data_IF_032355098652
#
_entry.id   IF_032355098652
#
_cell.length_a   1.000
_cell.length_b   1.000
_cell.length_c   1.000
_cell.angle_alpha   90.00
_cell.angle_beta   90.00
_cell.angle_gamma   90.00
#
_symmetry.space_group_name_H-M   'P 1'
#
loop_
_entity.id
_entity.type
_entity.pdbx_description
1 polymer ?
#
# COMPACT_ATOMS: atom_id res chain seq x y z
N UNK A 1 22.49 -2.89 -12.33
CA UNK A 1 21.21 -2.26 -11.86
C UNK A 1 20.84 -3.14 -11.05
N UNK A 2 20.43 -2.23 -9.74
CA UNK A 2 20.08 -2.80 -8.35
C UNK A 2 18.40 -2.81 -9.33
N UNK A 3 17.78 -4.13 -8.99
CA UNK A 3 16.27 -4.56 -9.21
C UNK A 3 15.02 -3.14 -8.79
N UNK A 4 14.59 -2.93 -8.95
CA UNK A 4 13.16 -1.75 -8.62
C UNK A 4 12.84 -2.23 -7.18
N UNK A 5 12.69 -1.58 -6.28
CA UNK A 5 11.87 -1.92 -5.05
C UNK A 5 10.76 -1.56 -5.07
N UNK A 6 9.57 -2.12 -4.67
CA UNK A 6 8.37 -1.64 -4.46
C UNK A 6 8.15 -1.52 -3.44
N UNK A 7 7.24 -0.41 -2.71
CA UNK A 7 6.36 -0.08 -1.39
C UNK A 7 5.18 0.21 -2.22
N UNK A 8 4.28 -0.69 -1.17
CA UNK A 8 2.72 0.27 -1.11
C UNK A 8 2.56 1.20 0.03
N UNK A 9 2.22 1.86 -0.49
CA UNK A 9 1.70 3.61 0.09
C UNK A 9 0.15 3.43 0.37
N UNK A 10 -0.49 3.13 1.44
CA UNK A 10 -2.10 2.94 1.52
C UNK A 10 -2.56 3.23 2.71
N UNK A 11 -4.05 3.74 2.99
CA UNK A 11 -4.59 3.58 4.00
C UNK A 11 -5.79 3.74 3.68
N UNK A 12 -6.38 4.28 5.43
CA UNK A 12 -7.73 4.45 5.64
C UNK A 12 -8.14 5.83 4.71
N UNK A 13 -9.61 6.27 4.25
CA UNK A 13 -9.81 7.46 3.83
C UNK A 13 -10.24 8.70 5.33
N UNK A 14 -10.07 8.03 6.63
CA UNK A 14 -10.06 8.81 7.74
C UNK A 14 -8.66 9.44 8.44
N UNK A 15 -7.37 8.44 7.51
CA UNK A 15 -6.32 9.30 8.04
C UNK A 15 -6.20 10.32 8.57
N UNK A 16 -5.40 10.87 9.97
CA UNK A 16 -5.63 12.29 10.62
C UNK A 16 -4.64 12.97 9.80
N UNK A 17 -4.92 14.07 9.58
CA UNK A 17 -4.24 14.98 8.57
C UNK A 17 -2.56 14.67 8.89
N UNK A 18 -2.10 15.19 10.17
CA UNK A 18 -0.71 14.89 10.97
C UNK A 18 -0.11 14.10 10.13
N UNK A 19 -0.67 12.24 10.14
CA UNK A 19 -0.51 11.30 9.50
C UNK A 19 0.04 11.32 8.14
N UNK A 20 -1.08 12.22 7.30
CA UNK A 20 -1.04 12.60 6.24
C UNK A 20 0.21 13.81 5.84
N UNK A 21 0.98 14.37 6.99
CA UNK A 21 1.87 14.70 6.49
C UNK A 21 2.90 14.08 6.57
N UNK A 22 3.32 13.22 7.69
CA UNK A 22 4.50 12.50 7.73
C UNK A 22 4.60 11.43 6.25
N UNK A 23 2.84 10.95 5.96
CA UNK A 23 2.91 9.94 4.75
C UNK A 23 3.62 10.86 3.71
N UNK A 24 3.48 12.17 3.23
CA UNK A 24 3.63 12.98 2.02
C UNK A 24 5.17 12.62 2.04
N UNK A 25 6.13 12.98 3.34
CA UNK A 25 7.21 13.07 3.20
C UNK A 25 8.08 11.49 3.46
N UNK A 26 7.35 10.72 3.97
CA UNK A 26 7.97 9.38 3.52
C UNK A 26 7.80 8.77 2.03
N UNK A 27 6.82 9.28 1.21
CA UNK A 27 6.77 8.91 0.28
C UNK A 27 7.71 9.58 -0.71
N UNK A 28 8.15 11.04 -0.23
CA UNK A 28 9.24 11.74 -0.72
C UNK A 28 10.28 10.92 -0.85
N UNK A 29 11.09 11.01 0.64
CA UNK A 29 12.11 9.98 1.26
C UNK A 29 12.61 8.23 0.03
N UNK A 30 11.00 7.82 0.31
CA UNK A 30 11.46 6.44 -0.27
C UNK A 30 11.90 6.83 -2.11
N UNK A 31 10.84 7.59 -2.51
CA UNK A 31 11.12 8.13 -4.13
C UNK A 31 12.89 8.59 -4.07
N UNK A 32 13.68 9.14 -3.42
CA UNK A 32 14.68 9.79 -3.25
C UNK A 32 15.54 8.20 -3.31
N UNK A 33 15.12 7.16 -2.25
CA UNK A 33 15.38 6.14 -2.21
C UNK A 33 15.78 5.48 -3.77
N UNK A 34 14.94 5.52 -4.45
CA UNK A 34 14.76 5.11 -5.54
C UNK A 34 13.81 3.96 -5.75
N UNK A 35 12.75 3.99 -4.31
CA UNK A 35 11.42 2.83 -4.34
C UNK A 35 10.19 3.58 -5.05
N UNK A 36 9.78 2.30 -5.64
CA UNK A 36 9.10 2.91 -6.39
C UNK A 36 7.30 3.02 -5.89
N UNK A 37 6.47 3.60 -5.65
CA UNK A 37 5.21 3.37 -4.79
C UNK A 37 3.97 2.85 -6.00
N UNK A 38 3.51 1.93 -5.03
CA UNK A 38 2.32 1.23 -5.00
C UNK A 38 0.95 2.15 -5.18
N UNK A 39 -0.03 2.19 -5.13
CA UNK A 39 -1.18 3.00 -4.63
C UNK A 39 -2.62 3.01 -5.44
N UNK A 40 -3.28 3.53 -4.27
CA UNK A 40 -5.02 3.41 -4.89
C UNK A 40 -5.62 4.37 -5.55
N UNK A 41 -5.01 6.01 -5.71
CA UNK A 41 -6.11 6.78 -5.31
C UNK A 41 -7.06 7.30 -4.71
N UNK A 42 -7.21 6.42 -3.42
CA UNK A 42 -8.10 6.91 -2.25
C UNK A 42 -7.65 8.15 -1.94
N UNK A 43 -8.50 9.19 -1.10
CA UNK A 43 -8.47 10.01 -0.56
C UNK A 43 -7.94 9.92 0.37
N UNK A 44 -6.86 10.82 1.30
CA UNK A 44 -6.40 11.07 2.24
C UNK A 44 -4.85 10.05 2.18
N UNK A 45 -4.39 8.70 2.75
CA UNK A 45 -3.17 7.97 2.99
C UNK A 45 -3.20 7.92 1.44
N UNK A 46 -3.45 7.25 0.52
CA UNK A 46 -2.81 6.89 -0.94
C UNK A 46 -2.30 8.44 -1.64
N UNK A 47 -3.35 9.31 -1.63
CA UNK A 47 -3.28 10.79 -2.22
C UNK A 47 -1.62 11.42 -1.35
N UNK A 48 -1.84 11.09 -0.28
CA UNK A 48 -0.48 11.84 0.41
C UNK A 48 0.60 11.23 0.06
N UNK A 49 0.99 9.94 -0.36
CA UNK A 49 1.83 9.14 -0.73
C UNK A 49 1.95 9.45 -2.30
N UNK A 50 1.03 9.51 -2.60
CA UNK A 50 1.45 10.00 -4.04
C UNK A 50 1.87 11.75 -4.38
N UNK A 51 1.63 12.63 -3.88
CA UNK A 51 2.04 13.96 -3.78
C UNK A 51 3.06 13.61 -3.32
N UNK A 52 3.36 13.02 -1.99
CA UNK A 52 4.96 13.01 -1.59
C UNK A 52 6.32 12.11 -2.83
N UNK A 53 5.63 11.19 -3.77
CA UNK A 53 6.71 10.61 -4.41
C UNK A 53 6.43 11.75 -5.76
N UNK A 54 5.24 12.38 -6.46
CA UNK A 54 5.65 13.54 -7.01
C UNK A 54 6.60 14.52 -6.46
N UNK A 55 6.62 15.13 -5.35
CA UNK A 55 7.22 16.01 -5.24
C UNK A 55 8.95 15.61 -5.51
N UNK A 56 9.25 14.43 -5.44
CA UNK A 56 10.42 13.84 -5.67
C UNK A 56 10.85 13.23 -6.93
N UNK A 57 9.54 13.29 -8.07
CA UNK A 57 10.07 12.99 -9.06
C UNK A 57 10.11 11.41 -9.24
N UNK A 58 9.55 11.14 -7.98
CA UNK A 58 9.46 9.83 -8.38
C UNK A 58 8.80 8.29 -9.11
N UNK A 59 8.98 7.56 -9.57
CA UNK A 59 8.06 6.35 -9.73
C UNK A 59 6.98 5.92 -8.90
N UNK A 60 5.66 5.65 -9.52
CA UNK A 60 4.62 5.03 -8.91
C UNK A 60 3.94 4.55 -9.82
N UNK A 61 3.26 3.58 -9.27
CA UNK A 61 2.49 2.91 -10.18
C UNK A 61 0.67 2.63 -8.95
N UNK A 62 -0.18 3.64 -9.95
CA UNK A 62 -1.18 3.81 -9.34
C UNK A 62 -2.73 2.90 -9.64
N UNK A 63 -2.91 2.20 -9.05
CA UNK A 63 -3.90 0.64 -9.18
C UNK A 63 -5.22 1.34 -9.01
N UNK A 64 -6.05 1.68 -9.78
CA UNK A 64 -7.56 2.29 -9.70
C UNK A 64 -8.49 1.14 -10.13
N UNK A 65 -9.87 1.40 -9.06
CA UNK A 65 -10.85 0.66 -9.30
C UNK A 65 -11.62 0.63 -10.57
N UNK A 66 -11.88 2.02 -11.26
CA UNK A 66 -11.72 1.86 -12.42
C UNK A 66 -11.27 3.09 -12.87
N UNK A 67 -11.48 3.63 -14.45
CA UNK A 67 -10.41 4.47 -15.13
C UNK A 67 -11.50 5.65 -14.72
N UNK A 68 -10.11 6.83 -14.72
CA UNK A 68 -10.69 8.14 -14.28
C UNK A 68 -10.93 8.22 -12.54
N UNK A 69 -11.02 7.47 -11.76
CA UNK A 69 -11.34 7.43 -10.41
C UNK A 69 -10.74 8.64 -9.76
N UNK A 70 -11.56 9.26 -9.23
CA UNK A 70 -11.22 10.90 -8.57
C UNK A 70 -10.35 12.02 -9.69
N UNK A 71 -10.27 11.29 -10.59
CA UNK A 71 -9.54 12.40 -12.09
C UNK A 71 -8.17 12.08 -12.20
N UNK A 72 -8.25 10.72 -11.05
CA UNK A 72 -6.61 10.18 -11.00
C UNK A 72 -6.04 9.67 -12.89
N UNK A 73 -5.40 10.33 -13.72
CA UNK A 73 -5.21 9.78 -14.77
C UNK A 73 -4.46 8.20 -15.21
N UNK A 74 -4.37 7.42 -13.94
CA UNK A 74 -3.46 6.81 -14.26
C UNK A 74 -3.94 5.45 -15.12
N UNK A 75 -2.94 4.80 -16.19
CA UNK A 75 -3.75 3.68 -17.04
C UNK A 75 -4.06 2.17 -16.10
N UNK A 76 -3.45 2.38 -15.00
CA UNK A 76 -3.41 1.21 -14.35
C UNK A 76 -5.23 1.10 -13.52
N UNK A 77 -6.10 0.44 -14.61
CA UNK A 77 -7.83 0.28 -13.87
C UNK A 77 -7.92 -0.95 -14.43
N UNK A 78 -7.20 -1.56 -14.76
CA UNK A 78 -7.49 -3.47 -15.58
C UNK A 78 -6.86 -4.31 -14.61
N UNK A 79 -8.16 -4.82 -13.97
CA UNK A 79 -7.78 -5.62 -12.56
C UNK A 79 -8.26 -7.11 -13.35
N UNK A 80 -6.82 -8.14 -13.48
CA UNK A 80 -6.80 -9.02 -13.66
C UNK A 80 -7.98 -10.26 -13.26
N UNK A 81 -9.00 -11.08 -13.79
CA UNK A 81 -9.86 -11.53 -12.89
C UNK A 81 -9.51 -12.55 -12.03
N UNK A 82 -8.12 -13.16 -11.89
CA UNK A 82 -7.61 -13.90 -10.74
C UNK A 82 -7.33 -13.12 -9.71
N UNK A 83 -7.75 -11.79 -9.49
CA UNK A 83 -7.05 -10.73 -8.59
C UNK A 83 -8.43 -10.77 -7.90
N UNK A 84 -9.75 -10.76 -7.44
CA UNK A 84 -11.21 -10.91 -7.16
C UNK A 84 -11.20 -12.29 -6.60
N UNK A 85 -10.79 -13.15 -7.34
CA UNK A 85 -10.84 -14.58 -6.64
C UNK A 85 -9.56 -14.59 -5.15
N UNK A 86 -8.50 -14.21 -5.88
CA UNK A 86 -7.66 -13.65 -4.32
C UNK A 86 -8.29 -12.85 -3.43
N UNK A 87 -8.48 -12.06 -3.63
CA UNK A 87 -9.73 -10.84 -2.56
C UNK A 87 -10.64 -11.86 -2.23
N UNK A 88 -11.59 -12.53 -2.74
CA UNK A 88 -12.65 -12.96 -2.26
C UNK A 88 -12.03 -13.69 -0.86
N UNK A 89 -11.06 -14.52 -1.30
CA UNK A 89 -10.33 -15.29 -0.14
C UNK A 89 -10.86 -14.51 1.59
N UNK A 90 -10.25 -13.68 1.37
CA UNK A 90 -10.50 -12.62 2.84
C UNK A 90 -11.68 -11.89 2.94
N UNK A 91 -12.60 -12.20 2.06
CA UNK A 91 -13.78 -11.95 2.48
C UNK A 91 -15.10 -12.42 2.79
N UNK A 92 -15.48 -13.03 4.02
CA UNK A 92 -16.53 -14.31 4.31
C UNK A 92 -18.01 -13.55 3.70
N UNK A 93 -18.26 -12.32 3.01
CA UNK A 93 -19.34 -11.31 2.75
C UNK A 93 -19.59 -11.22 1.02
N UNK A 94 -18.35 -11.75 0.60
CA UNK A 94 -17.86 -10.96 -1.03
C UNK A 94 -19.24 -11.15 -2.00
N UNK A 95 -19.85 -11.90 -1.79
CA UNK A 95 -21.45 -11.75 -2.59
C UNK A 95 -22.19 -10.74 -2.26
N UNK A 96 -21.78 -10.21 -1.36
CA UNK A 96 -23.04 -9.23 -0.59
C UNK A 96 -22.22 -8.33 -0.98
N UNK A 97 -21.19 -7.60 -1.45
CA UNK A 97 -20.23 -6.30 -1.86
C UNK A 97 -20.67 -6.17 -3.32
N UNK A 98 -20.75 -4.94 -3.23
CA UNK A 98 -21.32 -4.16 -4.54
C UNK A 98 -20.10 -4.30 -5.61
N UNK A 99 -20.19 -4.27 -6.72
CA UNK A 99 -19.38 -4.47 -8.20
C UNK A 99 -17.96 -3.77 -7.49
N UNK A 100 -18.65 -2.44 -7.40
CA UNK A 100 -17.42 -0.84 -7.29
C UNK A 100 -16.65 -1.16 -5.70
N UNK A 101 -17.22 -1.98 -4.94
CA UNK A 101 -16.50 -2.65 -3.51
C UNK A 101 -15.45 -3.48 -3.93
N UNK A 102 -16.21 -4.43 -4.24
CA UNK A 102 -15.13 -5.80 -5.17
C UNK A 102 -14.34 -5.46 -5.92
N UNK A 103 -14.29 -4.17 -6.93
CA UNK A 103 -13.05 -3.87 -7.63
C UNK A 103 -12.21 -3.37 -7.03
N UNK A 104 -12.83 -2.12 -5.75
CA UNK A 104 -11.79 -1.93 -4.98
C UNK A 104 -10.76 -3.00 -3.81
N UNK A 105 -11.62 -3.67 -3.66
CA UNK A 105 -11.14 -4.61 -2.74
C UNK A 105 -9.56 -5.89 -3.77
N UNK A 106 -10.41 -6.14 -5.37
CA UNK A 106 -9.64 -6.69 -5.77
C UNK A 106 -8.38 -5.83 -6.04
N UNK A 107 -8.52 -4.40 -6.30
CA UNK A 107 -7.50 -3.65 -6.80
C UNK A 107 -5.94 -3.86 -5.97
N UNK A 108 -6.62 -3.74 -4.23
CA UNK A 108 -5.54 -3.79 -3.30
C UNK A 108 -4.86 -5.33 -3.46
N UNK A 109 -5.23 -6.29 -4.07
CA UNK A 109 -4.39 -7.62 -4.77
C UNK A 109 -3.15 -6.65 -5.49
N UNK A 110 -3.17 -6.10 -6.49
CA UNK A 110 -1.88 -5.39 -7.42
C UNK A 110 -1.48 -4.89 -6.58
N UNK A 111 -1.82 -3.68 -5.68
CA UNK A 111 -1.14 -2.81 -5.03
C UNK A 111 0.38 -3.67 -4.00
N UNK A 112 -0.21 -5.10 -3.40
CA UNK A 112 0.87 -5.74 -2.82
C UNK A 112 1.60 -6.11 -3.98
N UNK A 113 0.81 -7.22 -4.54
CA UNK A 113 1.35 -8.56 -5.35
C UNK A 113 2.65 -7.83 -7.12
N UNK A 114 1.62 -6.64 -7.39
CA UNK A 114 2.08 -5.90 -8.83
C UNK A 114 0.72 -6.61 -9.71
N UNK A 115 1.48 -6.19 -10.75
CA UNK A 115 0.58 -7.04 -12.24
C UNK A 115 1.45 -8.41 -12.57
N UNK A 116 0.07 -9.40 -12.31
CA UNK A 116 0.68 -10.92 -13.05
C UNK A 116 1.32 -10.79 -14.55
N UNK A 117 1.38 -9.59 -14.97
CA UNK A 117 1.83 -9.61 -16.39
C UNK A 117 0.61 -10.42 -17.40
N UNK A 118 0.77 -9.79 -18.40
CA UNK A 118 0.34 -11.13 -19.68
C UNK A 118 1.01 -11.09 -21.08
N UNK A 119 0.77 -11.15 -22.03
CA UNK A 119 1.52 -11.33 -23.59
C UNK A 119 2.13 -10.14 -23.86
N UNK A 120 1.60 -9.19 -23.46
CA UNK A 120 2.14 -7.53 -23.72
C UNK A 120 2.78 -7.09 -22.68
N UNK A 121 2.48 -7.32 -21.38
CA UNK A 121 3.08 -6.23 -19.58
C UNK A 121 4.00 -7.73 -19.61
N UNK A 122 5.07 -7.42 -18.85
CA UNK A 122 5.99 -8.57 -18.42
C UNK A 122 5.15 -8.37 -16.36
N UNK A 123 5.46 -9.43 -15.88
CA UNK A 123 4.98 -9.98 -14.75
C UNK A 123 5.59 -9.05 -13.85
N UNK A 124 5.64 -7.83 -12.72
CA UNK A 124 6.15 -7.49 -11.98
C UNK A 124 6.16 -8.25 -10.43
N UNK A 125 7.24 -7.97 -9.34
CA UNK A 125 8.01 -8.16 -8.62
C UNK A 125 6.81 -7.76 -7.26
N UNK A 126 6.07 -8.44 -6.43
CA UNK A 126 5.70 -8.10 -5.25
C UNK A 126 6.47 -7.17 -4.28
N UNK A 127 5.68 -6.17 -4.36
CA UNK A 127 6.17 -5.34 -2.62
C UNK A 127 7.17 -6.02 -1.45
N UNK A 128 8.44 -5.14 -1.33
CA UNK A 128 8.97 -5.42 -0.41
C UNK A 128 8.74 -4.46 0.93
N UNK A 129 7.77 -4.15 0.97
CA UNK A 129 6.94 -3.27 2.21
C UNK A 129 5.85 -2.43 2.17
N UNK A 130 4.74 -2.15 3.22
CA UNK A 130 3.75 -1.33 3.25
C UNK A 130 4.27 -0.36 4.29
N UNK A 131 3.37 0.89 3.94
CA UNK A 131 3.39 1.62 5.04
C UNK A 131 2.21 2.07 4.92
N UNK A 132 0.93 2.03 5.77
CA UNK A 132 0.08 2.48 6.14
C UNK A 132 -0.47 2.79 7.43
N UNK A 133 -1.70 3.20 6.96
CA UNK A 133 -2.77 3.64 8.27
C UNK A 133 -3.84 3.21 8.69
N UNK A 134 -4.24 2.84 9.60
CA UNK A 134 -5.33 1.76 10.24
C UNK A 134 -5.78 2.34 11.26
N UNK A 135 -6.65 3.16 12.00
CA UNK A 135 -7.16 3.27 12.94
C UNK A 135 -6.81 2.37 14.12
N UNK A 136 -5.79 3.13 15.23
CA UNK A 136 -5.18 1.89 16.43
C UNK A 136 -4.18 0.68 15.95
N UNK A 137 -3.83 0.60 14.58
CA UNK A 137 -3.53 -0.47 13.77
C UNK A 137 -4.17 -1.44 13.86
N UNK A 138 -5.57 -0.88 13.24
CA UNK A 138 -6.14 -2.28 13.82
C UNK A 138 -6.59 -2.76 12.25
N UNK A 139 -6.44 -4.10 12.30
CA UNK A 139 -7.15 -4.48 10.77
C UNK A 139 -8.34 -4.28 10.30
N UNK A 140 -8.67 -3.30 9.72
CA UNK A 140 -10.14 -2.97 9.13
C UNK A 140 -10.20 -2.19 8.42
N UNK A 141 -11.22 -2.32 7.67
CA UNK A 141 -11.89 -2.00 6.36
C UNK A 141 -11.27 -2.43 4.74
N UNK A 142 -10.61 -1.65 4.23
CA UNK A 142 -9.98 -2.07 2.79
C UNK A 142 -8.98 -2.52 2.88
N UNK A 143 -7.90 -1.35 3.81
CA UNK A 143 -6.78 -1.66 3.48
C UNK A 143 -6.00 -3.25 4.47
N UNK A 144 -7.68 -3.65 5.46
CA UNK A 144 -6.66 -5.07 6.10
C UNK A 144 -6.93 -5.91 4.97
N UNK A 145 -7.27 -6.34 3.96
CA UNK A 145 -7.45 -7.03 2.80
C UNK A 145 -5.94 -7.07 2.39
N UNK A 146 -5.25 -5.71 2.28
CA UNK A 146 -3.85 -5.77 1.57
C UNK A 146 -2.68 -6.16 2.95
N UNK A 147 -3.11 -6.09 4.31
CA UNK A 147 -2.14 -6.86 5.12
C UNK A 147 -2.44 -7.69 5.28
N UNK A 148 -3.48 -8.57 5.18
CA UNK A 148 -4.06 -10.21 5.90
C UNK A 148 -3.03 -10.72 4.04
N UNK A 149 -2.96 -10.36 2.85
CA UNK A 149 -2.48 -10.74 2.08
C UNK A 149 -1.02 -10.84 1.80
N UNK A 150 -0.58 -9.82 2.11
CA UNK A 150 0.80 -9.53 2.54
C UNK A 150 1.58 -10.44 3.49
N UNK A 151 1.05 -10.52 4.36
CA UNK A 151 1.45 -11.71 5.74
C UNK A 151 0.96 -13.51 4.88
N UNK A 152 0.04 -13.33 4.47
CA UNK A 152 -0.08 -14.62 4.28
C UNK A 152 0.81 -15.53 2.54
N UNK A 153 0.79 -13.89 2.04
CA UNK A 153 1.53 -14.88 0.95
C UNK A 153 3.19 -14.30 0.85
N UNK A 154 3.66 -13.17 1.13
CA UNK A 154 5.30 -12.73 1.04
C UNK A 154 5.91 -13.32 2.81
N UNK A 155 5.30 -13.40 3.63
CA UNK A 155 5.48 -13.46 5.29
C UNK A 155 6.85 -12.33 5.70
N UNK A 156 7.63 -12.90 6.18
CA UNK A 156 8.92 -12.13 6.29
C UNK A 156 9.68 -11.32 5.44
N UNK A 157 9.68 -11.42 4.16
CA UNK A 157 9.71 -10.82 3.24
C UNK A 157 9.29 -9.64 2.65
N UNK A 158 8.02 -9.30 3.84
CA UNK A 158 7.45 -7.60 3.48
C UNK A 158 7.55 -6.93 4.83
N UNK A 159 8.07 -5.73 4.95
CA UNK A 159 7.45 -4.95 6.24
C UNK A 159 6.79 -4.98 5.90
N UNK A 160 5.89 -3.91 7.32
CA UNK A 160 4.21 -3.93 7.55
C UNK A 160 4.50 -2.53 8.61
N UNK A 161 4.38 -1.69 8.18
CA UNK A 161 4.90 0.09 9.45
C UNK A 161 2.99 0.29 8.96
N UNK A 162 2.19 0.39 10.31
CA UNK A 162 1.52 0.83 10.49
C UNK A 162 1.32 2.04 11.51
N UNK A 163 1.38 3.50 11.06
CA UNK A 163 1.30 4.54 11.56
C UNK A 163 -0.14 4.82 12.59
N UNK A 164 -1.19 4.10 12.43
CA UNK A 164 -1.52 4.18 13.28
C UNK A 164 -1.33 2.97 14.67
N UNK A 165 -0.42 2.10 14.85
CA UNK A 165 -0.15 1.58 15.59
C UNK A 165 0.81 2.49 16.53
N UNK A 166 0.81 2.00 18.31
CA UNK A 166 1.13 3.49 19.25
C UNK A 166 2.87 3.20 18.94
N UNK A 167 3.33 2.29 18.21
CA UNK A 167 4.96 1.93 18.27
C UNK A 167 5.18 3.56 17.24
N UNK A 168 4.50 4.25 16.29
CA UNK A 168 4.69 4.68 15.18
C UNK A 168 4.21 5.77 15.61
N UNK A 169 3.79 6.46 16.46
CA UNK A 169 2.78 7.86 17.06
C UNK A 169 3.81 8.62 17.00
N UNK A 170 4.63 8.65 17.37
CA UNK A 170 6.01 9.94 17.38
C UNK A 170 7.26 9.63 16.42
N UNK A 171 7.34 8.43 15.53
CA UNK A 171 7.88 8.47 14.57
C UNK A 171 8.04 9.18 13.42
N UNK A 172 9.20 9.67 13.29
CA UNK A 172 9.57 10.86 11.98
C UNK A 172 9.52 9.73 10.88
N UNK A 173 9.50 10.56 9.69
CA UNK A 173 8.99 9.76 8.55
C UNK A 173 10.77 9.40 8.03
N UNK A 174 11.64 9.67 8.27
CA UNK A 174 13.10 9.22 8.30
C UNK A 174 13.08 7.93 9.04
N UNK A 175 12.78 8.11 10.42
CA UNK A 175 13.08 6.80 10.98
C UNK A 175 11.80 5.55 10.27
N UNK A 176 10.54 5.83 9.54
CA UNK A 176 10.21 5.20 9.26
C UNK A 176 10.83 4.38 7.94
N UNK A 177 11.42 5.49 7.15
CA UNK A 177 12.27 4.98 6.30
C UNK A 177 13.22 4.31 5.98
N UNK A 178 13.88 5.01 7.32
CA UNK A 178 14.89 3.79 7.73
C UNK A 178 14.70 2.76 8.10
N UNK A 179 13.60 2.04 8.51
CA UNK A 179 13.22 0.56 8.59
C UNK A 179 12.97 0.20 7.21
N UNK A 180 12.06 0.83 6.36
CA UNK A 180 11.63 0.04 5.11
C UNK A 180 12.81 0.05 4.29
N UNK A 181 14.20 0.64 4.55
CA UNK A 181 15.44 0.42 3.47
C UNK A 181 16.19 -0.07 4.93
N UNK A 182 15.95 -0.79 5.90
CA UNK A 182 17.10 -2.03 6.51
C UNK A 182 18.15 -1.27 7.18
N UNK A 183 17.80 -0.18 7.15
CA UNK A 183 19.00 0.94 8.22
C UNK A 183 18.80 0.82 9.81
N UNK A 184 17.77 0.58 10.11
CA UNK A 184 17.35 0.31 11.54
C UNK A 184 15.90 -0.10 11.61
N UNK A 185 16.64 -1.03 12.89
CA UNK A 185 15.45 -1.90 13.12
C UNK A 185 14.48 -1.30 14.52
N UNK A 186 13.31 -0.28 14.18
CA UNK A 186 12.58 0.08 15.03
C UNK A 186 11.54 -1.28 16.01
N UNK A 187 12.37 -1.64 16.94
CA UNK A 187 11.72 -2.96 17.86
C UNK A 187 10.15 -2.54 17.67
N UNK A 188 9.78 -3.41 17.12
CA UNK A 188 8.21 -3.78 17.83
C UNK A 188 8.31 -3.73 19.29
N UNK A 189 7.34 -2.88 19.64
CA UNK A 189 6.89 -2.94 21.20
C UNK A 189 6.34 -4.84 21.24
N UNK A 190 6.67 -5.59 21.92
CA UNK A 190 6.30 -7.25 21.73
C UNK A 190 5.11 -7.21 20.81
N UNK A 191 5.06 -7.87 19.99
CA UNK A 191 3.93 -8.14 19.62
C UNK A 191 2.82 -8.84 20.61
N UNK A 192 2.18 -8.33 21.14
CA UNK A 192 1.01 -9.17 21.72
C UNK A 192 -0.18 -9.49 20.85
N UNK A 193 0.21 -10.98 20.69
CA UNK A 193 -0.60 -11.90 19.91
C UNK A 193 -2.27 -10.97 19.99
N UNK A 194 -1.99 -10.63 18.26
CA UNK A 194 -3.81 -10.52 17.86
C UNK A 194 -3.57 -12.06 16.97
#
# INVERSE_FOLDING_TARGET
>A
MDDMKYYAGIGSRETPLEVCETMVEVGRLLALEGWCLRSGGAERADESFERGCDLANGEKQIFLHKKGARGNPSPHFNIPREYFDIAARYRRNWRKFSENSRRLLARNVLQVLGYPGDDTTPNDTPISAIVCYTEDGKLVGGTSLALQLAKDELGEAVDIINLGHPDFRNASAQEIVDQVVGRRNIPPAQMSMF
#
